data_IF_053984014668
#
_entry.id   IF_053984014668
#
_cell.length_a   1.000
_cell.length_b   1.000
_cell.length_c   1.000
_cell.angle_alpha   90.00
_cell.angle_beta   90.00
_cell.angle_gamma   90.00
#
_symmetry.space_group_name_H-M   'P 1'
#
loop_
_entity.id
_entity.type
_entity.pdbx_description
1 polymer ?
#
# COMPACT_ATOMS: atom_id res chain seq x y z
N UNK A 1 -1.74 43.71 5.74
CA UNK A 1 -1.10 42.07 5.31
C UNK A 1 -0.26 41.47 6.71
N UNK A 2 -0.66 40.04 6.68
CA UNK A 2 -0.13 39.60 8.12
C UNK A 2 0.39 38.14 7.17
N UNK A 3 1.51 37.86 7.99
CA UNK A 3 1.64 36.33 7.72
C UNK A 3 1.88 35.90 8.83
N UNK A 4 1.38 34.55 9.26
CA UNK A 4 1.10 33.97 10.15
C UNK A 4 1.42 32.19 9.88
N UNK A 5 1.81 31.30 10.61
CA UNK A 5 1.87 29.72 10.97
C UNK A 5 0.90 29.50 10.18
N UNK A 6 0.99 28.85 9.14
CA UNK A 6 0.29 27.60 8.56
C UNK A 6 -1.12 27.06 9.67
N UNK A 7 -2.46 27.13 9.50
CA UNK A 7 -2.74 25.98 10.91
C UNK A 7 -3.03 24.67 9.89
N UNK A 8 -3.05 24.03 11.13
CA UNK A 8 -3.33 22.97 10.84
C UNK A 8 -2.48 22.02 9.94
N UNK A 9 -1.63 22.26 9.79
CA UNK A 9 -0.45 21.64 8.65
C UNK A 9 1.04 20.87 9.76
N UNK A 10 2.04 20.59 8.65
CA UNK A 10 2.96 19.49 9.40
C UNK A 10 4.76 20.55 9.57
N UNK A 11 3.73 21.68 9.23
CA UNK A 11 4.96 22.74 9.31
C UNK A 11 5.28 23.17 7.69
N UNK A 12 6.55 23.65 7.34
CA UNK A 12 7.16 24.11 6.04
C UNK A 12 6.17 25.12 5.60
N UNK A 13 5.40 25.97 6.07
CA UNK A 13 4.16 26.81 5.63
C UNK A 13 4.02 27.94 6.22
N UNK A 14 3.67 29.49 5.13
CA UNK A 14 3.62 30.71 6.37
C UNK A 14 1.97 30.85 5.56
N UNK A 15 0.83 31.03 5.58
CA UNK A 15 -0.26 31.90 5.15
C UNK A 15 -0.19 33.24 5.30
N UNK A 16 -0.08 33.54 4.05
CA UNK A 16 -0.06 35.36 3.67
C UNK A 16 -1.46 35.43 3.32
N UNK A 17 -1.72 37.17 4.21
CA UNK A 17 -3.49 37.92 3.71
C UNK A 17 -2.80 39.25 3.91
N UNK A 18 -3.53 39.97 2.72
CA UNK A 18 -3.41 41.33 2.62
C UNK A 18 -4.88 41.67 1.76
N UNK A 19 -5.17 43.03 2.03
CA UNK A 19 -6.46 43.44 1.33
C UNK A 19 -5.86 44.15 0.36
N UNK A 20 -6.85 43.94 -0.99
CA UNK A 20 -7.20 44.23 -2.32
C UNK A 20 -6.78 45.44 -2.66
N UNK A 21 -5.76 46.30 -3.63
CA UNK A 21 -5.14 47.15 -4.20
C UNK A 21 -6.60 48.17 -4.30
N UNK A 22 -6.20 49.29 -4.01
CA UNK A 22 -7.49 50.37 -4.07
C UNK A 22 -7.38 50.12 -5.51
N UNK A 23 -6.67 50.21 -7.03
CA UNK A 23 -7.03 49.57 -8.12
C UNK A 23 -7.85 49.11 -8.28
N UNK A 24 -7.88 47.64 -7.63
CA UNK A 24 -9.02 46.95 -8.14
C UNK A 24 -10.13 46.84 -7.74
N UNK A 25 -10.50 47.75 -6.90
CA UNK A 25 -11.96 48.29 -6.19
C UNK A 25 -12.53 49.31 -6.70
N UNK A 26 -12.61 50.45 -6.25
CA UNK A 26 -12.88 51.70 -6.83
C UNK A 26 -12.26 52.74 -8.04
N UNK A 27 -11.12 52.16 -8.22
CA UNK A 27 -10.28 52.59 -9.00
C UNK A 27 -9.93 51.81 -10.82
N UNK A 28 -8.99 51.89 -11.79
CA UNK A 28 -9.25 51.58 -12.77
C UNK A 28 -9.48 49.95 -13.36
N UNK A 29 -9.11 49.04 -12.05
CA UNK A 29 -9.43 47.93 -12.51
C UNK A 29 -8.33 47.59 -13.12
N UNK A 30 -7.28 47.82 -13.05
CA UNK A 30 -6.15 47.10 -13.73
C UNK A 30 -4.82 46.58 -13.34
N UNK A 31 -5.54 45.99 -12.20
CA UNK A 31 -4.40 44.96 -11.55
C UNK A 31 -4.40 43.57 -12.19
N UNK A 32 -3.43 43.11 -12.67
CA UNK A 32 -3.16 41.55 -12.90
C UNK A 32 -3.13 40.60 -11.63
N UNK A 33 -2.99 41.33 -10.97
CA UNK A 33 -2.07 39.57 -9.65
C UNK A 33 -1.08 40.45 -8.37
N UNK A 34 -0.97 39.74 -7.41
CA UNK A 34 -0.13 40.08 -6.83
C UNK A 34 1.01 38.88 -6.49
N UNK A 35 2.56 39.79 -6.83
CA UNK A 35 3.59 38.69 -6.27
C UNK A 35 3.91 38.99 -4.80
N UNK A 36 4.32 37.47 -4.63
CA UNK A 36 4.43 37.41 -3.22
C UNK A 36 5.96 37.05 -2.82
N UNK A 37 6.77 38.16 -2.39
CA UNK A 37 8.10 37.54 -1.85
C UNK A 37 8.49 37.87 -0.55
N UNK A 38 9.62 37.38 -0.57
CA UNK A 38 9.77 36.46 1.15
C UNK A 38 11.61 36.54 0.98
N UNK A 39 11.84 37.28 2.41
CA UNK A 39 13.28 37.91 3.00
C UNK A 39 13.30 36.67 3.87
N UNK A 40 14.62 36.40 4.75
CA UNK A 40 15.33 36.10 5.95
C UNK A 40 15.31 37.39 6.70
N UNK A 41 15.03 38.68 6.36
CA UNK A 41 15.92 39.68 7.12
C UNK A 41 14.21 40.78 7.01
N UNK A 42 14.02 41.92 7.71
CA UNK A 42 13.82 42.80 7.33
C UNK A 42 14.07 43.96 5.90
N UNK A 43 15.33 43.92 6.22
CA UNK A 43 16.07 44.46 5.05
C UNK A 43 16.02 43.84 3.64
N UNK A 44 16.01 42.28 3.54
CA UNK A 44 16.06 41.88 2.36
C UNK A 44 17.11 41.33 2.61
N UNK A 45 17.60 40.32 1.59
CA UNK A 45 17.06 40.52 -0.18
C UNK A 45 15.81 39.70 -0.19
N UNK A 46 14.76 40.61 -0.87
CA UNK A 46 13.17 40.01 -0.63
C UNK A 46 13.43 39.22 -2.44
N UNK A 47 12.84 37.59 -2.15
CA UNK A 47 12.92 36.70 -3.58
C UNK A 47 11.55 36.70 -3.57
N UNK A 48 11.04 36.77 -4.96
CA UNK A 48 9.78 35.64 -5.62
C UNK A 48 9.03 34.61 -4.77
N UNK A 49 8.39 33.97 -3.98
CA UNK A 49 7.53 32.48 -3.86
C UNK A 49 6.83 32.71 -4.15
N UNK A 50 6.22 33.07 -4.85
CA UNK A 50 4.66 33.11 -5.70
C UNK A 50 3.96 34.17 -6.18
N UNK A 51 2.49 33.82 -7.11
CA UNK A 51 2.23 34.79 -8.09
C UNK A 51 0.71 34.68 -7.45
N UNK A 52 -0.66 35.45 -6.98
CA UNK A 52 -1.59 35.24 -6.73
C UNK A 52 -2.63 36.28 -7.84
N UNK A 53 -3.31 35.34 -8.29
CA UNK A 53 -4.29 36.31 -9.54
C UNK A 53 -4.75 37.32 -8.76
N UNK A 54 -5.44 38.52 -9.84
CA UNK A 54 -6.28 39.23 -9.20
C UNK A 54 -7.63 39.18 -8.41
N UNK A 55 -7.93 39.56 -7.32
CA UNK A 55 -8.90 39.23 -6.74
C UNK A 55 -8.96 38.47 -5.48
N UNK A 56 -7.52 37.77 -5.11
CA UNK A 56 -6.94 36.81 -4.14
C UNK A 56 -6.63 37.78 -3.40
N UNK A 57 -6.51 37.19 -1.95
CA UNK A 57 -5.90 37.90 -0.93
C UNK A 57 -5.60 37.00 0.27
N UNK A 58 -5.08 35.75 -0.16
CA UNK A 58 -4.19 34.85 0.62
C UNK A 58 -3.49 34.21 -0.39
N UNK A 59 -2.36 33.71 0.03
CA UNK A 59 -1.47 32.90 -0.42
C UNK A 59 -0.56 32.20 0.36
N UNK A 60 -0.15 30.71 0.18
CA UNK A 60 0.44 29.76 1.11
C UNK A 60 1.50 29.74 0.73
N UNK A 61 2.45 29.81 1.39
CA UNK A 61 4.12 29.79 0.86
C UNK A 61 4.65 28.47 1.45
N UNK A 62 4.65 27.20 0.60
CA UNK A 62 4.95 25.61 1.41
C UNK A 62 6.49 25.08 1.27
N UNK A 63 7.18 26.53 1.35
CA UNK A 63 9.01 26.60 0.69
C UNK A 63 9.87 27.39 2.30
N UNK A 64 9.12 27.06 3.37
CA UNK A 64 9.54 27.84 4.63
C UNK A 64 9.86 26.97 5.05
N UNK A 65 11.12 26.82 5.86
CA UNK A 65 11.76 26.23 6.68
C UNK A 65 11.61 25.90 8.31
N UNK A 66 10.71 25.02 8.76
CA UNK A 66 10.51 25.22 10.79
C UNK A 66 11.60 26.06 11.28
N UNK A 67 11.52 26.88 12.36
CA UNK A 67 11.81 27.54 12.94
C UNK A 67 12.80 28.96 12.70
N UNK A 68 12.70 29.06 11.02
CA UNK A 68 13.51 30.32 10.60
C UNK A 68 12.65 31.47 10.75
N UNK A 69 12.63 32.76 10.81
CA UNK A 69 12.24 33.83 10.79
C UNK A 69 12.11 34.15 9.24
N UNK A 70 10.88 34.81 8.36
CA UNK A 70 10.41 34.84 7.25
C UNK A 70 9.82 35.95 7.07
N UNK A 71 10.15 37.25 6.24
CA UNK A 71 9.57 38.35 6.30
C UNK A 71 8.52 38.65 5.02
N UNK A 72 7.41 38.71 4.77
CA UNK A 72 7.05 39.11 3.89
C UNK A 72 6.73 40.60 2.89
N UNK A 73 6.14 40.13 2.00
CA UNK A 73 6.08 41.89 1.11
C UNK A 73 5.06 41.35 -0.11
N UNK A 74 4.10 41.76 -0.34
CA UNK A 74 3.33 41.68 -1.27
C UNK A 74 3.36 42.67 -2.63
N UNK A 75 3.78 42.29 -3.63
CA UNK A 75 3.44 43.41 -4.69
C UNK A 75 2.26 43.37 -5.83
N UNK A 76 1.33 44.57 -5.50
CA UNK A 76 0.43 44.32 -6.55
C UNK A 76 0.98 44.75 -7.83
N UNK A 77 0.90 44.39 -8.84
CA UNK A 77 1.20 44.43 -10.68
C UNK A 77 -0.30 44.80 -11.63
N UNK A 78 -0.10 45.68 -12.38
CA UNK A 78 -0.99 45.86 -13.30
C UNK A 78 -0.38 46.11 -14.72
N UNK A 79 -1.46 45.89 -15.27
CA UNK A 79 -1.13 45.52 -16.82
C UNK A 79 -0.24 46.46 -17.70
N UNK A 80 0.12 47.57 -16.73
CA UNK A 80 1.06 48.41 -17.48
C UNK A 80 2.12 48.24 -16.77
N UNK A 81 2.31 47.39 -16.13
CA UNK A 81 3.52 46.95 -15.48
C UNK A 81 3.94 48.24 -14.04
N UNK A 82 3.08 48.66 -13.51
CA UNK A 82 3.34 49.70 -12.23
C UNK A 82 2.85 48.78 -11.13
N UNK A 83 3.42 48.78 -10.10
CA UNK A 83 4.26 47.82 -9.28
C UNK A 83 3.35 48.89 -8.03
N UNK A 84 2.50 48.29 -6.47
CA UNK A 84 2.29 48.82 -5.46
C UNK A 84 2.60 48.03 -4.48
N UNK A 85 3.68 48.27 -3.71
CA UNK A 85 4.56 47.62 -2.72
C UNK A 85 3.61 47.45 -1.16
N UNK A 86 3.12 46.69 -0.82
CA UNK A 86 3.09 46.00 1.30
C UNK A 86 3.86 46.98 1.98
N UNK A 87 3.32 47.23 2.79
CA UNK A 87 4.27 47.34 4.14
C UNK A 87 4.55 45.44 4.35
N UNK A 88 5.74 45.31 4.97
CA UNK A 88 6.42 44.35 5.16
C UNK A 88 6.12 43.80 6.60
N UNK A 89 5.37 42.43 6.64
CA UNK A 89 4.76 41.40 7.59
C UNK A 89 5.96 40.40 7.95
N UNK A 90 5.92 40.62 9.29
CA UNK A 90 7.00 39.58 9.87
C UNK A 90 7.65 40.30 11.36
N UNK A 91 8.58 39.41 11.89
CA UNK A 91 8.78 37.66 11.38
C UNK A 91 7.32 37.20 11.46
N UNK A 92 7.49 36.01 10.64
CA UNK A 92 6.30 34.97 10.99
C UNK A 92 7.33 33.42 10.71
N UNK A 93 7.15 32.46 11.64
CA UNK A 93 7.85 31.10 12.11
C UNK A 93 7.06 30.19 11.79
N UNK A 94 7.08 28.97 10.54
CA UNK A 94 6.81 28.11 10.42
C UNK A 94 6.81 27.55 11.52
N UNK A 95 6.19 26.49 12.11
CA UNK A 95 6.02 25.18 13.20
C UNK A 95 5.69 23.84 13.23
N UNK A 96 5.48 22.76 13.23
CA UNK A 96 4.72 21.80 13.09
C UNK A 96 3.71 21.30 14.12
N UNK A 97 2.42 21.30 13.40
CA UNK A 97 1.66 21.32 14.58
C UNK A 97 1.42 19.49 14.90
N UNK A 98 1.27 19.56 15.98
CA UNK A 98 1.01 17.59 16.51
C UNK A 98 -0.61 17.50 16.03
N UNK A 99 -1.29 18.30 16.02
CA UNK A 99 -2.72 18.14 15.65
C UNK A 99 -3.23 18.94 14.67
N UNK A 100 -3.98 18.29 13.42
CA UNK A 100 -5.12 18.81 12.60
C UNK A 100 -6.10 18.51 12.88
N UNK A 101 -6.98 19.74 13.07
CA UNK A 101 -8.30 19.91 13.72
C UNK A 101 -9.69 19.58 12.96
N UNK A 102 -8.63 19.71 11.71
CA UNK A 102 -9.63 19.28 10.63
C UNK A 102 -9.56 18.40 9.66
N UNK A 103 -8.92 17.22 10.59
CA UNK A 103 -8.36 15.98 10.54
C UNK A 103 -9.24 14.83 11.96
N UNK A 104 -9.99 15.72 12.37
CA UNK A 104 -10.71 15.10 13.57
C UNK A 104 -10.99 13.50 13.38
N UNK A 105 -12.09 13.66 12.33
CA UNK A 105 -12.14 12.27 11.76
C UNK A 105 -11.45 11.28 11.43
N UNK A 106 -10.72 11.69 11.03
CA UNK A 106 -9.33 10.22 10.94
C UNK A 106 -8.90 10.08 12.19
N UNK A 107 -8.52 10.61 12.55
CA UNK A 107 -8.55 10.26 14.41
C UNK A 107 -9.47 9.24 15.68
N UNK A 108 -10.43 10.10 14.73
CA UNK A 108 -12.04 8.72 15.56
C UNK A 108 -11.70 7.44 14.53
N UNK A 109 -11.41 7.49 13.22
CA UNK A 109 -11.58 6.36 12.67
C UNK A 109 -10.30 5.31 13.09
N UNK A 110 -9.52 6.09 12.86
CA UNK A 110 -8.10 5.36 13.40
C UNK A 110 -7.98 4.82 14.58
N UNK A 111 -8.61 5.28 16.01
CA UNK A 111 -8.74 4.93 17.16
C UNK A 111 -9.56 3.59 17.56
N UNK A 112 -11.02 4.07 16.50
CA UNK A 112 -11.97 2.82 16.42
C UNK A 112 -11.15 1.85 16.03
N UNK A 113 -10.72 1.82 14.44
CA UNK A 113 -9.87 0.59 14.23
C UNK A 113 -8.92 0.14 15.08
N UNK A 114 -8.13 0.94 15.74
CA UNK A 114 -6.27 0.38 16.53
C UNK A 114 -7.74 -0.38 17.71
N UNK A 115 -8.31 0.38 18.06
CA UNK A 115 -9.37 -0.61 19.27
C UNK A 115 -9.65 -1.77 18.87
N UNK A 116 -10.35 -2.42 17.99
CA UNK A 116 -11.13 -3.16 16.94
C UNK A 116 -9.91 -4.44 16.83
N UNK A 117 -8.62 -3.90 16.55
CA UNK A 117 -7.61 -4.79 16.43
C UNK A 117 -7.07 -5.61 17.72
N UNK A 118 -7.05 -4.91 18.81
CA UNK A 118 -6.72 -4.50 19.81
C UNK A 118 -7.76 -5.75 20.65
N UNK A 119 -8.96 -5.41 20.49
CA UNK A 119 -10.33 -6.36 20.81
C UNK A 119 -9.72 -7.52 20.40
N UNK A 120 -10.03 -7.90 19.03
CA UNK A 120 -9.94 -9.37 18.18
C UNK A 120 -8.55 -9.96 18.93
N UNK A 121 -7.05 -9.14 18.81
CA UNK A 121 -6.05 -10.00 19.64
C UNK A 121 -5.81 -10.61 20.62
N UNK A 122 -7.24 -9.34 21.62
CA UNK A 122 -7.26 -10.12 23.22
C UNK A 122 -7.99 -10.83 23.02
N UNK A 123 -9.08 -10.67 22.51
CA UNK A 123 -10.18 -12.16 22.10
C UNK A 123 -9.53 -13.56 22.02
N UNK A 124 -8.70 -13.39 20.55
CA UNK A 124 -7.48 -14.52 20.45
C UNK A 124 -6.96 -15.11 21.79
N UNK A 125 -6.18 -14.12 22.26
CA UNK A 125 -5.55 -14.63 23.38
C UNK A 125 -6.40 -15.75 24.31
N UNK A 126 -7.49 -14.66 25.07
CA UNK A 126 -8.32 -15.73 25.44
C UNK A 126 -8.93 -16.63 25.28
N UNK A 127 -8.29 -17.39 24.15
CA UNK A 127 -8.63 -18.65 23.65
C UNK A 127 -9.69 -18.98 22.65
N UNK A 128 -10.39 -17.40 22.52
CA UNK A 128 -11.68 -17.83 21.44
C UNK A 128 -11.02 -17.49 20.09
N UNK A 129 -10.93 -18.90 19.39
CA UNK A 129 -10.35 -18.60 18.08
C UNK A 129 -12.06 -17.88 17.02
N UNK A 130 -11.10 -16.83 16.55
CA UNK A 130 -12.20 -15.99 15.46
C UNK A 130 -11.87 -16.77 14.16
N UNK A 131 -13.82 -16.74 14.28
CA UNK A 131 -13.87 -17.76 12.39
C UNK A 131 -13.40 -16.78 11.47
N UNK A 132 -12.27 -17.18 10.96
CA UNK A 132 -11.56 -16.50 9.42
C UNK A 132 -12.03 -17.03 8.88
N UNK A 133 -12.40 -16.16 7.37
CA UNK A 133 -12.83 -17.21 6.12
C UNK A 133 -11.97 -18.45 5.39
N UNK A 134 -12.06 -19.45 5.09
CA UNK A 134 -11.29 -20.49 4.39
C UNK A 134 -10.79 -19.44 2.42
N UNK A 135 -9.54 -19.85 2.57
CA UNK A 135 -8.50 -19.33 1.48
C UNK A 135 -8.72 -20.63 0.70
N UNK A 136 -9.05 -20.78 -0.83
CA UNK A 136 -9.51 -21.93 -1.21
C UNK A 136 -7.74 -22.24 -1.72
N UNK A 137 -7.23 -21.44 -2.55
CA UNK A 137 -5.86 -21.52 -2.70
C UNK A 137 -4.54 -22.02 -1.53
N UNK A 138 -5.09 -21.66 -0.08
CA UNK A 138 -4.18 -22.70 1.00
C UNK A 138 -4.64 -24.03 1.16
N UNK A 139 -5.95 -24.29 1.28
CA UNK A 139 -6.75 -25.42 1.49
C UNK A 139 -6.31 -26.55 0.29
N UNK A 140 -6.55 -25.70 -0.83
CA UNK A 140 -5.60 -26.96 -2.36
C UNK A 140 -3.89 -27.23 -2.13
N UNK A 141 -3.61 -26.53 -1.23
CA UNK A 141 -2.30 -26.97 -0.86
C UNK A 141 -1.48 -28.18 -0.28
N UNK A 142 -2.35 -28.30 0.65
CA UNK A 142 -2.15 -30.03 1.41
C UNK A 142 -2.57 -30.96 0.54
N UNK A 143 -3.29 -30.39 -0.65
CA UNK A 143 -4.03 -31.65 -1.55
C UNK A 143 -2.62 -31.53 -2.83
N UNK A 144 -2.75 -30.56 -3.15
CA UNK A 144 -1.31 -30.57 -4.09
C UNK A 144 -0.11 -31.29 -3.75
N UNK A 145 0.64 -31.24 -2.46
CA UNK A 145 1.51 -31.75 -2.09
C UNK A 145 1.46 -33.37 -1.93
N UNK A 146 -0.16 -33.56 -1.38
CA UNK A 146 -0.08 -35.38 -1.13
C UNK A 146 -0.29 -35.24 -2.87
N UNK A 147 -0.90 -35.07 -3.41
CA UNK A 147 -1.05 -35.83 -5.51
C UNK A 147 0.72 -35.75 -5.91
N UNK A 148 1.50 -34.76 -5.52
CA UNK A 148 2.77 -34.67 -5.80
C UNK A 148 3.65 -36.38 -5.33
N UNK A 149 3.59 -36.10 -3.91
CA UNK A 149 3.90 -37.30 -3.42
C UNK A 149 3.48 -38.76 -3.72
N UNK A 150 1.98 -38.99 -4.06
CA UNK A 150 1.28 -39.84 -4.88
C UNK A 150 1.79 -40.41 -6.01
N UNK A 151 2.35 -39.16 -7.08
CA UNK A 151 3.08 -39.26 -8.31
C UNK A 151 4.16 -39.45 -8.29
N UNK A 152 5.17 -39.20 -7.36
CA UNK A 152 6.68 -39.33 -6.99
C UNK A 152 7.27 -38.37 -7.87
N UNK A 153 6.37 -37.27 -8.09
CA UNK A 153 6.85 -36.04 -9.08
C UNK A 153 7.04 -34.66 -7.96
N UNK A 154 8.52 -33.65 -8.45
CA UNK A 154 8.80 -32.91 -7.56
C UNK A 154 7.50 -31.85 -7.70
N UNK A 155 7.73 -30.90 -6.41
CA UNK A 155 7.19 -29.92 -6.30
C UNK A 155 7.99 -28.54 -6.90
N UNK A 156 7.41 -27.73 -7.31
CA UNK A 156 8.16 -26.51 -7.97
C UNK A 156 7.37 -25.02 -7.49
N UNK A 157 8.36 -24.62 -6.51
CA UNK A 157 8.01 -23.36 -5.75
C UNK A 157 8.90 -22.21 -6.19
N UNK A 158 8.26 -21.02 -6.70
CA UNK A 158 8.89 -19.97 -7.00
C UNK A 158 8.32 -18.96 -5.97
N UNK A 159 9.52 -17.62 -5.33
CA UNK A 159 8.83 -17.05 -4.41
C UNK A 159 8.80 -15.68 -4.88
N UNK A 160 8.35 -15.87 -6.15
CA UNK A 160 8.77 -14.53 -6.92
C UNK A 160 9.30 -13.77 -7.79
N UNK A 161 9.60 -12.56 -8.82
CA UNK A 161 10.10 -11.99 -8.92
C UNK A 161 11.35 -10.75 -8.53
N UNK A 162 10.98 -10.44 -7.45
CA UNK A 162 11.64 -9.85 -6.41
C UNK A 162 12.26 -9.93 -5.23
N UNK A 163 13.06 -9.34 -4.92
CA UNK A 163 14.24 -9.55 -4.02
C UNK A 163 13.40 -9.33 -2.54
N UNK A 164 13.90 -9.53 -1.01
CA UNK A 164 13.68 -9.77 0.07
C UNK A 164 13.16 -8.31 0.42
N UNK A 165 13.65 -7.16 -0.28
CA UNK A 165 13.20 -5.68 0.37
C UNK A 165 11.61 -5.75 -0.66
N UNK A 166 10.74 -6.61 -1.10
CA UNK A 166 9.35 -7.16 -1.30
C UNK A 166 8.99 -7.77 -0.94
N UNK A 167 7.86 -6.54 -0.28
CA UNK A 167 6.63 -7.62 1.02
C UNK A 167 6.06 -9.13 0.46
N UNK A 168 5.60 -9.09 -0.26
CA UNK A 168 5.08 -10.40 -1.16
C UNK A 168 6.12 -11.16 -1.15
N UNK A 169 7.78 -10.83 -1.34
CA UNK A 169 8.37 -11.75 -1.58
C UNK A 169 8.87 -12.66 -0.10
N UNK A 170 8.90 -11.78 0.91
CA UNK A 170 8.77 -12.29 2.41
C UNK A 170 6.88 -13.04 3.26
N UNK A 171 6.02 -12.86 2.42
CA UNK A 171 5.00 -13.33 2.41
C UNK A 171 5.35 -14.80 1.69
N UNK A 172 5.58 -14.82 0.76
CA UNK A 172 5.80 -16.37 -0.37
C UNK A 172 7.39 -17.04 0.68
N UNK A 173 7.98 -16.43 1.48
CA UNK A 173 9.23 -17.41 2.22
C UNK A 173 8.54 -17.82 3.19
N UNK A 174 7.32 -17.15 4.31
CA UNK A 174 6.81 -17.80 4.81
C UNK A 174 5.63 -18.86 4.70
N UNK A 175 5.23 -18.91 3.34
CA UNK A 175 4.40 -20.04 2.89
C UNK A 175 5.22 -21.04 2.80
N UNK A 176 6.80 -20.93 1.97
CA UNK A 176 7.63 -21.82 1.41
C UNK A 176 8.11 -22.64 2.77
N UNK A 177 7.82 -22.05 4.23
CA UNK A 177 8.36 -22.81 5.68
C UNK A 177 7.11 -23.59 5.87
N UNK A 178 6.04 -23.77 5.42
CA UNK A 178 4.98 -24.57 5.67
C UNK A 178 5.39 -25.79 4.72
N UNK A 179 4.87 -25.55 3.31
CA UNK A 179 5.66 -26.31 2.02
C UNK A 179 6.85 -27.40 2.26
N UNK A 180 7.49 -26.34 3.10
CA UNK A 180 8.54 -27.30 3.09
C UNK A 180 8.63 -28.37 4.14
N UNK A 181 7.72 -27.94 5.22
CA UNK A 181 7.54 -28.85 6.44
C UNK A 181 6.80 -30.34 5.98
N UNK A 182 5.76 -30.00 5.23
CA UNK A 182 4.58 -30.72 4.73
C UNK A 182 5.41 -31.98 3.28
N UNK A 183 6.24 -31.23 2.62
CA UNK A 183 7.07 -31.97 1.68
C UNK A 183 7.45 -33.13 2.37
N UNK A 184 8.61 -32.31 3.39
CA UNK A 184 9.96 -33.23 4.11
C UNK A 184 9.06 -34.28 5.10
N UNK A 185 7.49 -34.03 5.89
CA UNK A 185 6.79 -34.80 6.02
C UNK A 185 6.61 -35.69 5.66
N UNK A 186 5.93 -35.73 3.92
CA UNK A 186 5.85 -37.07 3.07
C UNK A 186 6.37 -37.30 1.93
N UNK A 187 7.81 -36.59 2.51
CA UNK A 187 9.07 -37.20 1.50
C UNK A 187 9.14 -36.82 0.23
N UNK A 188 8.65 -35.84 -0.07
CA UNK A 188 8.20 -35.39 -1.56
C UNK A 188 9.18 -34.35 -1.59
N UNK A 189 10.09 -34.37 -3.02
CA UNK A 189 11.47 -33.39 -3.49
C UNK A 189 10.23 -32.10 -3.71
N UNK A 190 11.15 -30.84 -3.01
CA UNK A 190 11.11 -29.34 -3.22
C UNK A 190 11.93 -28.94 -4.28
N UNK A 191 11.59 -28.39 -5.06
CA UNK A 191 12.48 -27.23 -5.74
C UNK A 191 12.50 -25.80 -5.55
N UNK A 192 13.00 -25.51 -5.64
CA UNK A 192 13.35 -23.91 -5.17
C UNK A 192 13.83 -23.20 -6.11
N UNK A 193 13.64 -22.77 -7.21
CA UNK A 193 14.43 -21.78 -8.23
C UNK A 193 14.05 -20.38 -7.94
N UNK A 194 15.37 -19.06 -7.58
CA UNK A 194 15.26 -17.91 -6.99
C UNK A 194 15.82 -17.40 -7.90
N UNK A 195 15.65 -15.97 -8.67
CA UNK A 195 16.13 -14.91 -9.31
C UNK A 195 16.97 -13.91 -8.46
N UNK A 196 16.83 -13.39 -7.12
CA UNK A 196 17.73 -13.15 -6.31
C UNK A 196 18.56 -14.16 -5.15
N UNK A 197 20.08 -13.99 -5.04
CA UNK A 197 20.77 -14.41 -4.24
C UNK A 197 20.72 -14.78 -2.99
N UNK A 198 19.78 -13.29 -2.61
CA UNK A 198 19.28 -13.04 -1.15
C UNK A 198 18.57 -14.31 -0.93
N UNK A 199 17.51 -13.91 -1.97
CA UNK A 199 16.12 -14.83 -1.53
C UNK A 199 16.32 -15.96 -1.67
N UNK A 200 17.52 -16.79 -2.50
CA UNK A 200 18.00 -18.43 -2.24
C UNK A 200 18.55 -18.37 -0.92
N UNK A 201 19.40 -17.42 -0.46
CA UNK A 201 19.73 -17.82 0.80
C UNK A 201 18.72 -17.87 1.64
N UNK A 202 17.82 -16.51 2.06
CA UNK A 202 16.54 -17.15 2.86
C UNK A 202 16.06 -18.55 2.61
N UNK A 203 15.89 -18.62 1.55
CA UNK A 203 15.16 -20.15 1.12
C UNK A 203 15.45 -21.17 1.50
N UNK A 204 16.88 -21.65 1.50
CA UNK A 204 17.76 -22.45 1.51
C UNK A 204 17.52 -22.25 3.04
N UNK A 205 17.76 -21.15 4.35
CA UNK A 205 17.91 -21.45 5.79
C UNK A 205 15.85 -22.01 6.37
N UNK A 206 15.26 -21.48 5.71
CA UNK A 206 14.28 -21.34 5.96
C UNK A 206 13.69 -23.18 5.34
N UNK A 207 14.16 -23.91 4.43
CA UNK A 207 13.90 -25.30 3.80
C UNK A 207 13.93 -25.73 5.12
N UNK A 208 15.49 -25.60 5.20
CA UNK A 208 16.25 -26.19 6.17
C UNK A 208 15.63 -26.41 7.71
N UNK A 209 15.47 -25.42 8.09
CA UNK A 209 14.93 -25.14 9.59
C UNK A 209 13.20 -26.03 9.58
N UNK A 210 12.70 -25.53 8.63
CA UNK A 210 11.36 -26.27 8.37
C UNK A 210 11.77 -28.12 8.05
N UNK A 211 12.76 -28.47 7.31
CA UNK A 211 12.62 -30.01 7.48
C UNK A 211 13.44 -30.53 8.51
N UNK A 212 14.44 -29.56 9.54
CA UNK A 212 14.65 -29.36 10.98
C UNK A 212 13.22 -30.17 11.95
N UNK A 213 12.67 -29.10 11.28
CA UNK A 213 11.25 -28.98 12.64
C UNK A 213 10.17 -30.26 12.35
N UNK A 214 10.57 -30.69 10.86
CA UNK A 214 9.62 -31.96 10.89
C UNK A 214 10.06 -32.92 11.05
N UNK A 215 11.26 -32.67 11.70
CA UNK A 215 12.35 -34.31 12.40
C UNK A 215 12.60 -35.25 11.17
N UNK A 216 12.94 -34.18 10.07
CA UNK A 216 13.34 -35.00 8.40
C UNK A 216 14.41 -34.63 8.04
N UNK A 217 15.63 -34.28 9.07
CA UNK A 217 17.24 -33.21 8.35
C UNK A 217 17.61 -33.45 6.70
N UNK A 218 17.36 -35.27 7.04
CA UNK A 218 17.74 -35.90 5.40
C UNK A 218 17.26 -35.35 4.50
N UNK A 219 16.10 -34.97 4.76
CA UNK A 219 15.09 -33.97 3.34
C UNK A 219 15.19 -33.10 2.98
N UNK A 220 16.30 -32.34 3.46
CA UNK A 220 16.90 -31.10 3.29
C UNK A 220 17.83 -30.89 1.87
N UNK A 221 17.90 -31.18 0.53
CA UNK A 221 18.49 -30.61 -0.25
C UNK A 221 19.22 -29.22 -0.81
N UNK A 222 20.53 -28.73 -0.36
CA UNK A 222 20.59 -27.56 -1.09
C UNK A 222 20.89 -27.32 -2.63
N UNK A 223 21.56 -28.26 -3.48
CA UNK A 223 20.79 -28.43 -4.93
C UNK A 223 19.66 -28.45 -5.54
N UNK A 224 18.50 -28.34 -4.52
CA UNK A 224 17.17 -28.04 -4.95
C UNK A 224 16.67 -26.63 -4.77
N UNK A 225 17.88 -26.28 -4.22
CA UNK A 225 17.77 -24.49 -3.86
C UNK A 225 18.32 -23.88 -4.58
N UNK A 226 18.15 -23.22 -5.57
CA UNK A 226 19.17 -22.30 -6.78
C UNK A 226 18.90 -21.53 -6.99
N UNK A 227 19.89 -20.72 -7.51
CA UNK A 227 19.78 -19.12 -8.41
C UNK A 227 20.11 -19.93 -10.20
N UNK A 228 19.12 -19.09 -10.66
CA UNK A 228 18.99 -19.23 -11.91
C UNK A 228 19.79 -18.03 -12.91
N UNK A 229 18.92 -17.05 -12.75
CA UNK A 229 19.47 -15.51 -13.33
C UNK A 229 18.83 -14.04 -13.02
N UNK A 230 18.93 -13.02 -12.64
CA UNK A 230 19.29 -12.10 -12.28
C UNK A 230 17.93 -10.76 -13.03
N UNK A 231 18.63 -11.66 -14.37
CA UNK A 231 17.70 -10.83 -15.85
C UNK A 231 16.35 -12.33 -15.66
N UNK A 232 15.09 -11.07 -15.50
CA UNK A 232 13.86 -11.02 -15.61
C UNK A 232 13.63 -12.53 -16.50
N UNK A 233 13.35 -12.48 -17.62
CA UNK A 233 13.18 -13.31 -18.56
C UNK A 233 14.32 -14.42 -18.81
N UNK A 234 15.65 -14.45 -18.22
CA UNK A 234 16.71 -15.58 -17.95
C UNK A 234 15.95 -16.66 -17.32
N UNK A 235 15.50 -15.98 -16.08
CA UNK A 235 15.30 -16.81 -14.92
C UNK A 235 13.99 -17.76 -15.46
N UNK A 236 12.97 -16.73 -16.28
CA UNK A 236 11.73 -17.62 -17.04
C UNK A 236 11.89 -18.68 -17.41
N UNK A 237 12.95 -18.52 -18.64
CA UNK A 237 13.37 -19.34 -19.61
C UNK A 237 14.13 -20.74 -19.00
N UNK A 238 15.01 -20.21 -17.58
CA UNK A 238 15.43 -21.45 -16.90
C UNK A 238 14.36 -22.12 -16.34
N UNK A 239 13.59 -21.83 -15.53
CA UNK A 239 12.50 -22.49 -15.10
C UNK A 239 11.51 -23.03 -15.65
N UNK A 240 11.21 -22.56 -16.94
CA UNK A 240 9.91 -23.18 -17.95
C UNK A 240 10.67 -24.48 -18.64
N UNK A 241 12.37 -24.49 -18.56
CA UNK A 241 12.79 -25.48 -19.16
C UNK A 241 13.33 -26.53 -18.02
N UNK A 242 13.07 -26.11 -17.00
CA UNK A 242 13.18 -27.02 -15.51
C UNK A 242 11.16 -27.86 -15.84
N UNK A 243 10.55 -27.14 -15.94
CA UNK A 243 9.22 -27.71 -15.83
C UNK A 243 8.69 -28.70 -16.94
N UNK A 244 9.58 -28.27 -17.97
CA UNK A 244 9.45 -29.28 -19.05
C UNK A 244 10.57 -30.78 -18.95
N UNK A 245 11.47 -30.39 -18.73
CA UNK A 245 12.37 -31.59 -18.24
C UNK A 245 11.79 -32.68 -17.09
N UNK A 246 11.83 -31.77 -16.04
CA UNK A 246 11.44 -32.24 -14.61
C UNK A 246 9.75 -32.52 -14.45
N UNK A 247 9.22 -31.93 -15.27
CA UNK A 247 7.65 -32.04 -15.02
C UNK A 247 7.38 -32.51 -13.54
N UNK A 248 7.34 -30.78 -12.83
CA UNK A 248 6.56 -30.85 -11.45
C UNK A 248 4.95 -31.22 -11.46
N UNK A 249 4.82 -32.04 -10.32
CA UNK A 249 3.26 -32.87 -10.14
C UNK A 249 2.55 -31.55 -9.65
N UNK A 250 3.13 -30.10 -8.77
CA UNK A 250 2.66 -29.21 -8.27
C UNK A 250 3.19 -27.94 -8.85
N UNK A 251 3.13 -26.90 -9.27
CA UNK A 251 3.92 -25.87 -9.83
C UNK A 251 3.12 -24.18 -8.46
N UNK A 252 4.01 -24.07 -7.63
CA UNK A 252 3.65 -22.60 -6.53
C UNK A 252 4.11 -21.55 -7.00
N UNK A 253 3.09 -20.56 -7.64
CA UNK A 253 4.00 -19.18 -8.05
C UNK A 253 3.49 -18.84 -7.11
N UNK A 254 3.70 -17.93 -6.03
CA UNK A 254 4.05 -16.97 -5.00
C UNK A 254 4.74 -16.45 -4.53
N UNK A 255 3.86 -14.70 -4.78
CA UNK A 255 5.08 -13.90 -4.54
C UNK A 255 4.43 -12.71 -5.59
N UNK A 256 5.93 -11.49 -5.79
CA UNK A 256 5.29 -10.76 -6.69
C UNK A 256 5.85 -11.16 -8.14
N UNK A 257 4.72 -11.21 -9.17
CA UNK A 257 5.22 -11.16 -10.19
C UNK A 257 4.36 -10.59 -11.77
N UNK A 258 5.10 -10.23 -13.29
CA UNK A 258 5.14 -9.34 -13.63
C UNK A 258 4.58 -10.42 -15.04
N UNK A 259 4.65 -9.99 -16.41
CA UNK A 259 4.68 -10.06 -17.47
C UNK A 259 5.19 -11.94 -17.43
N UNK A 260 5.52 -12.03 -16.73
CA UNK A 260 5.65 -13.76 -16.78
C UNK A 260 5.17 -15.01 -16.09
N UNK A 261 4.49 -14.33 -14.92
CA UNK A 261 2.90 -15.05 -14.22
C UNK A 261 2.52 -16.13 -15.51
N UNK A 262 1.77 -15.30 -16.80
CA UNK A 262 1.23 -16.01 -17.77
C UNK A 262 2.27 -17.08 -18.18
N UNK A 263 3.45 -17.11 -18.94
CA UNK A 263 4.38 -18.00 -19.61
C UNK A 263 4.78 -18.67 -18.50
N UNK A 264 4.96 -18.70 -17.30
CA UNK A 264 5.34 -19.58 -16.20
C UNK A 264 3.98 -20.67 -15.75
N UNK A 265 2.38 -19.85 -15.93
CA UNK A 265 1.51 -20.98 -15.41
C UNK A 265 0.93 -21.72 -16.84
N UNK A 266 1.40 -21.38 -18.07
CA UNK A 266 0.76 -21.84 -19.09
C UNK A 266 2.33 -23.18 -19.04
N UNK A 267 3.39 -22.85 -18.70
CA UNK A 267 4.04 -24.06 -18.95
C UNK A 267 3.64 -25.15 -17.83
N UNK A 268 3.35 -24.86 -17.10
CA UNK A 268 2.73 -25.87 -15.76
C UNK A 268 1.67 -26.30 -16.12
N UNK A 269 0.33 -25.54 -17.26
CA UNK A 269 -0.58 -26.29 -17.64
C UNK A 269 0.19 -27.52 -18.87
N UNK A 270 1.17 -26.99 -19.64
CA UNK A 270 1.32 -28.20 -20.41
C UNK A 270 2.00 -29.32 -20.06
N UNK A 271 2.21 -29.29 -18.80
CA UNK A 271 2.72 -30.84 -18.43
C UNK A 271 1.53 -31.52 -17.04
N UNK A 272 0.50 -30.40 -17.03
CA UNK A 272 0.00 -30.86 -16.15
C UNK A 272 -0.53 -31.43 -15.12
N UNK A 273 0.62 -30.40 -14.05
CA UNK A 273 0.91 -30.20 -12.78
C UNK A 273 -0.45 -29.18 -12.43
N UNK A 274 -1.22 -29.41 -10.97
CA UNK A 274 -2.00 -28.36 -10.19
C UNK A 274 -0.90 -27.35 -10.04
N UNK A 275 -1.64 -25.91 -10.39
CA UNK A 275 -1.08 -24.96 -10.12
C UNK A 275 -1.80 -23.88 -9.17
N UNK A 276 -1.01 -23.60 -8.25
CA UNK A 276 -1.95 -22.46 -7.39
C UNK A 276 -0.41 -20.83 -7.08
N UNK A 277 -1.17 -20.04 -7.78
CA UNK A 277 -0.92 -18.67 -8.11
C UNK A 277 -1.31 -17.91 -7.14
N UNK A 278 -0.36 -16.83 -6.67
CA UNK A 278 -0.74 -15.81 -5.26
C UNK A 278 0.31 -14.68 -6.06
N UNK A 279 -0.05 -13.30 -6.27
CA UNK A 279 0.07 -12.40 -5.95
C UNK A 279 -0.57 -10.88 -5.82
N UNK A 280 -0.02 -9.94 -5.28
CA UNK A 280 -0.54 -8.96 -5.01
C UNK A 280 -0.59 -7.85 -5.96
N UNK A 281 0.22 -7.90 -7.16
CA UNK A 281 0.31 -7.21 -8.25
C UNK A 281 -1.18 -7.29 -8.93
N UNK A 282 -1.76 -5.77 -8.88
CA UNK A 282 -2.80 -5.96 -9.62
C UNK A 282 -3.50 -6.21 -11.04
N UNK A 283 -2.59 -5.73 -11.68
CA UNK A 283 -2.38 -6.03 -13.29
C UNK A 283 -1.71 -7.78 -13.47
N UNK A 284 -1.51 -8.53 -12.80
CA UNK A 284 -1.43 -9.78 -13.00
C UNK A 284 -1.99 -10.59 -12.38
N UNK A 285 -3.52 -10.50 -11.49
CA UNK A 285 -3.91 -11.27 -10.72
C UNK A 285 -4.91 -11.60 -11.72
N UNK A 286 -5.42 -11.23 -13.16
CA UNK A 286 -6.14 -11.98 -13.92
C UNK A 286 -5.56 -12.56 -14.56
N UNK A 287 -4.29 -12.80 -14.97
CA UNK A 287 -3.37 -14.22 -16.11
C UNK A 287 -3.24 -15.44 -14.79
N UNK A 288 -3.13 -15.56 -13.41
CA UNK A 288 -3.46 -16.54 -12.52
C UNK A 288 -4.95 -17.00 -12.38
N UNK A 289 -5.76 -16.10 -12.34
CA UNK A 289 -7.08 -16.47 -12.06
C UNK A 289 -7.26 -17.01 -13.65
N UNK A 290 -6.82 -16.92 -14.62
CA UNK A 290 -7.01 -17.45 -15.75
C UNK A 290 -6.33 -18.90 -16.08
N UNK A 291 -4.82 -18.70 -15.73
CA UNK A 291 -4.38 -19.78 -16.39
C UNK A 291 -3.45 -21.01 -14.70
N UNK A 292 -4.16 -20.32 -13.07
CA UNK A 292 -4.16 -21.64 -12.65
C UNK A 292 -5.20 -22.22 -11.84
N UNK A 293 -5.21 -23.06 -11.31
CA UNK A 293 -6.14 -24.15 -10.87
C UNK A 293 -7.05 -23.06 -9.31
N UNK A 294 -6.24 -22.85 -8.50
CA UNK A 294 -6.30 -21.99 -7.34
C UNK A 294 -5.66 -20.70 -7.52
N UNK A 295 -6.11 -19.39 -7.01
CA UNK A 295 -5.25 -18.21 -6.86
C UNK A 295 -5.35 -17.19 -5.35
N UNK A 296 -4.53 -17.53 -4.85
CA UNK A 296 -4.54 -16.64 -4.26
C UNK A 296 -4.60 -15.08 -4.76
N UNK A 297 -5.52 -13.53 -3.89
CA UNK A 297 -5.57 -12.91 -4.49
C UNK A 297 -5.38 -11.64 -3.82
N UNK A 298 -4.61 -11.05 -3.93
CA UNK A 298 -4.02 -10.23 -3.02
C UNK A 298 -3.49 -10.11 -1.66
N UNK A 299 -4.64 -9.68 -0.39
CA UNK A 299 -4.35 -9.82 0.85
C UNK A 299 -4.59 -11.03 1.25
N UNK A 300 -4.93 -12.28 0.60
CA UNK A 300 -4.91 -13.97 0.50
C UNK A 300 -3.22 -14.53 0.82
N UNK A 301 -2.40 -13.47 -0.33
CA UNK A 301 -0.60 -13.98 0.15
C UNK A 301 -0.32 -13.27 1.39
N UNK A 302 -0.52 -11.95 2.16
CA UNK A 302 -0.20 -11.75 3.22
C UNK A 302 -1.16 -12.36 4.55
N UNK A 303 -2.54 -12.76 4.02
CA UNK A 303 -3.22 -13.62 5.28
C UNK A 303 -2.88 -15.18 5.39
N UNK A 304 -1.96 -15.63 4.28
CA UNK A 304 -1.69 -17.10 4.22
C UNK A 304 -0.31 -17.40 5.92
N UNK A 305 0.44 -16.74 5.83
CA UNK A 305 1.36 -17.16 7.24
C UNK A 305 0.31 -17.13 8.42
N UNK A 306 -0.62 -16.40 8.76
CA UNK A 306 -1.85 -16.38 9.87
C UNK A 306 -2.93 -17.74 9.70
N UNK A 307 -2.95 -17.76 8.39
CA UNK A 307 -3.93 -19.21 8.28
C UNK A 307 -2.90 -20.26 8.28
N UNK A 308 -2.29 -20.72 7.94
CA UNK A 308 -1.24 -21.62 8.19
C UNK A 308 -0.49 -21.66 9.36
N UNK A 309 -0.42 -20.96 10.26
CA UNK A 309 0.38 -20.85 11.20
C UNK A 309 -1.29 -20.90 12.63
N UNK A 310 -1.80 -21.04 12.29
CA UNK A 310 -3.38 -20.97 13.31
C UNK A 310 -2.97 -20.15 14.41
N UNK A 311 -2.28 -19.31 14.52
CA UNK A 311 -1.55 -18.91 15.94
C UNK A 311 -2.98 -17.31 16.12
N UNK A 312 -3.10 -17.33 16.95
CA UNK A 312 -4.24 -16.81 17.49
C UNK A 312 -4.23 -14.99 17.46
N UNK A 313 -3.08 -14.58 17.69
CA UNK A 313 -2.72 -13.39 17.62
C UNK A 313 -2.44 -13.45 15.91
N UNK A 314 -2.24 -13.65 14.99
CA UNK A 314 -2.05 -13.35 13.86
C UNK A 314 -3.62 -13.66 13.59
N UNK A 315 -4.41 -14.62 13.42
CA UNK A 315 -5.83 -14.39 13.12
C UNK A 315 -6.64 -13.22 13.89
N UNK A 316 -6.20 -12.60 14.97
CA UNK A 316 -6.97 -11.17 15.33
C UNK A 316 -6.57 -10.59 15.19
N UNK A 317 -5.49 -10.45 14.23
CA UNK A 317 -4.91 -9.14 13.07
C UNK A 317 -5.68 -9.01 12.11
N UNK A 318 -5.93 -10.52 11.52
CA UNK A 318 -6.22 -10.32 10.08
C UNK A 318 -8.41 -10.36 10.81
N UNK A 319 -8.93 -10.37 11.63
CA UNK A 319 -9.88 -9.84 11.83
C UNK A 319 -10.49 -8.64 11.75
N UNK A 320 -9.43 -7.88 12.94
CA UNK A 320 -9.78 -6.45 12.70
C UNK A 320 -9.24 -5.65 11.68
N UNK A 321 -8.41 -6.03 10.54
CA UNK A 321 -8.82 -5.23 9.19
C UNK A 321 -9.65 -5.73 8.52
N UNK A 322 -10.22 -7.23 8.45
CA UNK A 322 -11.81 -7.14 8.45
C UNK A 322 -12.73 -6.26 8.26
N UNK A 323 -12.82 -5.98 10.08
CA UNK A 323 -13.81 -5.00 10.31
C UNK A 323 -13.45 -3.94 9.56
N UNK A 324 -12.42 -3.44 9.57
CA UNK A 324 -11.69 -2.01 8.88
C UNK A 324 -12.79 -1.82 7.38
N UNK A 325 -12.29 -2.80 6.70
CA UNK A 325 -13.21 -3.11 5.45
C UNK A 325 -14.39 -3.03 5.55
N UNK A 326 -14.77 -3.94 6.02
CA UNK A 326 -16.67 -4.13 6.49
C UNK A 326 -17.45 -2.54 6.66
N UNK A 327 -16.69 -1.51 7.44
CA UNK A 327 -16.75 -0.57 7.83
C UNK A 327 -16.41 0.38 6.36
N UNK A 328 -15.43 0.72 6.42
CA UNK A 328 -14.91 1.32 4.64
C UNK A 328 -15.69 0.76 3.63
N UNK A 329 -16.20 -0.69 3.54
CA UNK A 329 -17.41 -0.47 2.47
C UNK A 329 -18.79 -0.20 2.78
N UNK A 330 -19.19 -0.64 3.92
CA UNK A 330 -20.52 -0.12 4.55
C UNK A 330 -20.82 1.58 4.17
N UNK A 331 -19.91 2.22 4.47
CA UNK A 331 -19.49 3.78 4.73
C UNK A 331 -20.02 4.61 2.91
N UNK A 332 -19.11 3.72 2.03
CA UNK A 332 -18.77 3.92 0.70
C UNK A 332 -20.54 3.34 0.06
N UNK A 333 -20.96 2.37 0.53
CA UNK A 333 -22.07 1.96 0.18
C UNK A 333 -23.29 3.03 0.31
N UNK A 334 -23.63 2.98 2.03
CA UNK A 334 -23.97 4.36 2.40
C UNK A 334 -23.92 5.50 1.64
N UNK A 335 -23.07 6.65 1.14
CA UNK A 335 -22.49 7.52 1.06
C UNK A 335 -22.43 7.42 -0.31
N UNK A 336 -23.09 6.25 -1.34
CA UNK A 336 -22.86 6.50 -2.63
C UNK A 336 -24.64 6.19 -2.71
N UNK A 337 -25.29 5.81 -2.02
CA UNK A 337 -26.64 5.21 -2.00
C UNK A 337 -27.30 6.87 -1.93
N UNK A 338 -26.85 7.31 -0.83
CA UNK A 338 -27.30 8.96 -0.18
C UNK A 338 -27.10 10.26 -1.32
N UNK A 339 -26.03 10.36 -1.67
CA UNK A 339 -25.28 10.74 -2.76
C UNK A 339 -26.35 10.44 -3.98
N UNK A 340 -26.30 9.29 -4.81
CA UNK A 340 -27.35 9.21 -5.65
C UNK A 340 -28.65 9.17 -5.57
N UNK A 341 -29.73 9.19 -4.05
CA UNK A 341 -30.87 9.75 -4.07
C UNK A 341 -31.42 11.16 -3.55
N UNK A 342 -29.95 11.58 -3.05
CA UNK A 342 -30.20 13.06 -3.24
C UNK A 342 -29.91 13.48 -4.36
N UNK A 343 -29.38 13.21 -5.40
CA UNK A 343 -29.89 14.00 -6.79
C UNK A 343 -30.77 13.42 -7.50
N UNK A 344 -32.07 13.06 -7.12
CA UNK A 344 -33.01 11.62 -7.79
C UNK A 344 -33.79 12.54 -7.21
N UNK A 345 -33.94 13.03 -5.73
CA UNK A 345 -35.10 13.73 -4.52
C UNK A 345 -34.38 14.84 -3.87
N UNK A 346 -35.21 15.87 -4.16
CA UNK A 346 -35.07 17.32 -3.59
C UNK A 346 -35.81 17.28 -2.29
N UNK A 347 -35.48 16.21 -1.63
CA UNK A 347 -35.82 16.52 -0.33
C UNK A 347 -34.38 17.10 0.69
N UNK A 348 -35.05 17.89 1.43
CA UNK A 348 -33.45 18.84 2.30
C UNK A 348 -32.83 18.16 3.28
N UNK A 349 -33.39 17.02 3.87
CA UNK A 349 -32.90 16.11 4.57
C UNK A 349 -31.51 15.16 3.92
N UNK A 350 -31.76 14.44 2.65
CA UNK A 350 -30.91 13.76 2.18
C UNK A 350 -29.87 14.67 1.40
N UNK A 351 -30.53 15.32 1.06
CA UNK A 351 -29.04 16.61 0.61
C UNK A 351 -28.05 16.93 1.93
N UNK A 352 -28.56 17.46 2.80
CA UNK A 352 -28.16 17.52 4.01
C UNK A 352 -27.07 16.47 4.73
N UNK A 353 -27.85 15.21 4.90
CA UNK A 353 -26.91 14.13 5.15
C UNK A 353 -25.85 13.56 3.90
N UNK A 354 -25.85 14.03 3.12
CA UNK A 354 -25.11 13.92 1.82
C UNK A 354 -23.90 14.75 2.02
N UNK A 355 -24.26 16.32 2.09
CA UNK A 355 -23.48 16.72 2.10
C UNK A 355 -22.57 16.90 3.69
N UNK A 356 -22.88 16.53 4.36
CA UNK A 356 -21.88 15.73 6.04
C UNK A 356 -21.56 15.26 5.92
N UNK A 357 -21.86 13.91 5.10
CA UNK A 357 -20.84 12.82 4.89
C UNK A 357 -19.96 13.03 4.28
N UNK A 358 -19.63 13.74 2.83
CA UNK A 358 -18.82 14.53 2.02
C UNK A 358 -18.28 15.58 2.79
N UNK A 359 -18.43 16.17 4.04
CA UNK A 359 -17.86 16.60 4.86
C UNK A 359 -17.19 16.21 5.71
N UNK A 360 -17.74 15.01 6.25
CA UNK A 360 -16.69 14.13 7.18
C UNK A 360 -15.42 13.43 6.45
N UNK A 361 -15.88 12.89 5.04
CA UNK A 361 -14.90 12.24 4.11
C UNK A 361 -13.78 13.32 3.55
N UNK A 362 -14.24 14.04 3.04
CA UNK A 362 -13.73 14.99 1.86
C UNK A 362 -12.65 16.42 2.73
N UNK A 363 -12.72 16.37 4.39
CA UNK A 363 -12.21 17.66 4.62
C UNK A 363 -10.97 18.34 3.85
N UNK A 364 -11.67 19.14 3.40
CA UNK A 364 -10.53 19.83 2.60
C UNK A 364 -10.33 21.71 3.54
#
# INVERSE_FOLDING_TARGET
MTALDTPNDGGGSITIKWGRSPDEGAGQKTVVGYEILRAGAPEGPFKSVGFASAGQTSYRDPSVKDGEASFYRVVAVTESGERGESAIAGPAVSSQQWFNRDRWNILLISGFLFAAVIYFIERGRRGERPFVRRIAGLDALEEAIGRATEMGRPILFSPGTQDMNDVQTVAAITILAHVARKAAAYDTRLKVPNRFSLVMTTARETVKESCLAAGRPDSYREDDIFYISDEQFGYVAGVSGMIVREQPATCLYLGAFFAESLVLAEMGNSIGAIQIGGTAQPAQLPFFVAACDYTLIGEELFAASAYLSGEPHQLGSLKGQDLGKVLALSGIAAGSLLATFAAFSSWPFLETAAAGLRSFFMNR
#
